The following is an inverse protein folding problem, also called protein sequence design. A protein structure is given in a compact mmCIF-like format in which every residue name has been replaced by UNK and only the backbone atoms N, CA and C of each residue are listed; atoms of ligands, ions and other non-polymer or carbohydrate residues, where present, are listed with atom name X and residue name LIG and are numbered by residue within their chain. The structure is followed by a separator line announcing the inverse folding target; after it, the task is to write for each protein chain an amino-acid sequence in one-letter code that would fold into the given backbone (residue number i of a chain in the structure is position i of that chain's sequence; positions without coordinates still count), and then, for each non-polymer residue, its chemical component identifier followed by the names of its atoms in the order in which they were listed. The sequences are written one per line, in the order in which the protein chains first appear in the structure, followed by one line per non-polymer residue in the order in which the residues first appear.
data_IF_602816376314
#
_entry.id   IF_602816376314
#
_cell.length_a   1.000
_cell.length_b   1.000
_cell.length_c   1.000
_cell.angle_alpha   90.00
_cell.angle_beta   90.00
_cell.angle_gamma   90.00
#
_symmetry.space_group_name_H-M   'P 1'
#
loop_
_entity.id
_entity.type
_entity.pdbx_description
1 polymer ?
#
# COMPACT_ATOMS: atom_id res chain seq x y z
N UNK A 1 6.07 4.22 5.13
CA UNK A 1 4.73 4.87 5.59
C UNK A 1 5.57 5.53 7.00
N UNK A 2 4.77 6.53 7.39
CA UNK A 2 5.32 7.40 8.46
C UNK A 2 4.08 7.66 9.59
N UNK A 3 4.45 7.22 11.20
CA UNK A 3 3.80 7.75 12.27
C UNK A 3 2.93 8.70 11.60
N UNK A 4 3.44 10.45 11.13
CA UNK A 4 2.57 11.27 11.18
C UNK A 4 1.47 11.15 9.86
N UNK A 5 2.14 10.29 9.02
CA UNK A 5 1.51 9.99 7.34
C UNK A 5 0.07 9.04 8.17
N UNK A 6 0.42 8.49 9.27
CA UNK A 6 -0.79 7.42 9.71
C UNK A 6 -1.76 8.37 10.25
N UNK A 7 -1.68 8.92 11.40
CA UNK A 7 -1.80 10.05 11.84
C UNK A 7 -2.88 11.27 10.81
N UNK A 8 -2.19 11.49 9.96
CA UNK A 8 -2.82 11.86 8.68
C UNK A 8 -3.99 11.53 8.15
N UNK A 9 -4.05 10.16 7.98
CA UNK A 9 -4.34 9.34 7.27
C UNK A 9 -5.92 9.16 8.03
N UNK A 10 -5.85 8.64 9.60
CA UNK A 10 -6.68 8.97 10.42
C UNK A 10 -7.90 9.92 10.65
N UNK A 11 -7.24 11.32 10.61
CA UNK A 11 -7.88 11.76 10.27
C UNK A 11 -8.88 12.08 8.86
N UNK A 12 -8.33 11.94 7.95
CA UNK A 12 -8.83 12.10 6.28
C UNK A 12 -9.99 10.89 6.38
N UNK A 13 -10.22 9.49 6.99
CA UNK A 13 -11.06 8.79 6.86
C UNK A 13 -11.77 8.90 8.35
N UNK A 14 -11.99 10.30 9.32
CA UNK A 14 -12.77 10.62 10.78
C UNK A 14 -12.49 9.76 11.86
N UNK A 15 -11.50 8.47 11.49
CA UNK A 15 -11.18 7.84 12.84
C UNK A 15 -10.74 8.75 14.41
N UNK A 16 -10.54 9.92 13.60
CA UNK A 16 -9.62 11.02 15.04
C UNK A 16 -10.23 12.51 14.82
N UNK A 17 -10.91 12.84 16.07
CA UNK A 17 -10.78 13.86 16.05
C UNK A 17 -10.16 14.85 15.62
N UNK A 18 -10.61 16.04 15.10
CA UNK A 18 -9.82 17.50 14.72
C UNK A 18 -8.68 17.88 15.96
N UNK A 19 -9.05 17.78 17.48
CA UNK A 19 -8.65 17.81 18.74
C UNK A 19 -7.61 16.77 18.78
N UNK A 20 -7.98 15.12 18.50
CA UNK A 20 -6.99 14.41 18.44
C UNK A 20 -6.01 14.30 17.63
N UNK A 21 -6.06 14.97 16.52
CA UNK A 21 -5.13 15.08 15.33
C UNK A 21 -3.79 16.03 15.77
N UNK A 22 -4.28 17.46 16.45
CA UNK A 22 -4.02 18.28 16.60
C UNK A 22 -3.13 18.04 18.50
N UNK A 23 -3.56 17.22 19.23
CA UNK A 23 -2.60 16.82 20.35
C UNK A 23 -1.51 15.53 20.05
N UNK A 24 -1.87 14.99 18.92
CA UNK A 24 -0.78 13.58 18.52
C UNK A 24 0.20 14.76 17.67
N UNK A 25 0.16 15.46 16.84
CA UNK A 25 1.04 16.75 16.44
C UNK A 25 2.18 17.10 17.80
N UNK A 26 1.37 17.90 18.60
CA UNK A 26 1.95 18.30 19.59
C UNK A 26 2.73 16.97 20.54
N UNK A 27 2.48 16.17 20.36
CA UNK A 27 3.28 14.85 20.73
C UNK A 27 4.58 14.47 20.04
N UNK A 28 4.05 15.04 18.80
CA UNK A 28 5.36 14.07 18.11
C UNK A 28 6.19 15.33 17.82
N UNK A 29 5.99 16.55 18.09
CA UNK A 29 6.80 17.53 18.13
C UNK A 29 7.91 17.45 19.20
N UNK A 30 7.12 17.04 20.44
CA UNK A 30 7.74 16.87 21.82
C UNK A 30 8.78 15.96 21.89
N UNK A 31 8.32 15.09 21.10
CA UNK A 31 9.54 13.88 20.81
C UNK A 31 10.32 13.82 19.88
N UNK A 32 10.64 14.87 19.31
CA UNK A 32 11.23 15.51 18.41
C UNK A 32 10.84 14.29 17.34
N UNK A 33 10.36 13.82 16.76
CA UNK A 33 9.63 12.87 15.71
C UNK A 33 9.00 13.11 14.67
N UNK A 34 8.73 14.43 14.56
CA UNK A 34 8.03 15.32 13.36
C UNK A 34 8.77 14.94 12.04
N UNK A 35 10.13 15.03 11.85
CA UNK A 35 11.09 14.26 10.84
C UNK A 35 11.72 13.47 11.38
N UNK A 36 11.98 12.87 12.35
CA UNK A 36 12.74 11.67 12.61
C UNK A 36 11.84 10.88 13.04
N UNK A 37 11.90 9.57 12.97
CA UNK A 37 10.64 8.36 13.85
C UNK A 37 11.72 8.16 14.75
N UNK A 38 11.11 7.48 15.58
CA UNK A 38 11.86 7.13 16.87
C UNK A 38 12.91 5.55 16.52
N UNK A 39 12.07 5.04 15.32
CA UNK A 39 12.76 3.84 14.58
C UNK A 39 12.99 3.92 13.55
N UNK A 40 14.24 3.18 13.04
CA UNK A 40 14.61 3.06 11.25
C UNK A 40 13.63 2.48 10.51
N UNK A 41 12.13 2.66 9.52
CA UNK A 41 10.88 2.22 9.13
C UNK A 41 11.95 1.72 7.65
N UNK A 42 11.51 0.35 7.84
CA UNK A 42 11.94 -0.01 6.21
C UNK A 42 11.23 0.39 5.35
N UNK A 43 11.87 0.61 4.33
CA UNK A 43 11.41 0.84 2.68
C UNK A 43 10.11 0.03 2.54
N UNK A 44 8.71 0.80 2.69
CA UNK A 44 7.27 -0.46 2.41
C UNK A 44 8.07 -0.89 0.79
N UNK A 45 7.58 -2.02 0.40
CA UNK A 45 7.11 -2.38 -0.76
C UNK A 45 5.40 -2.77 -1.00
N UNK A 46 5.37 -1.62 -1.98
CA UNK A 46 3.47 -1.71 -1.95
C UNK A 46 3.19 -3.17 -2.83
N UNK A 47 2.79 -4.50 -2.06
CA UNK A 47 3.09 -5.83 -2.70
C UNK A 47 1.20 -5.99 -3.12
N UNK A 48 0.63 -5.60 -2.24
CA UNK A 48 -0.99 -5.69 -1.79
C UNK A 48 -2.22 -5.64 -3.33
N UNK A 49 -1.68 -4.68 -4.26
CA UNK A 49 -2.74 -4.98 -5.70
C UNK A 49 -1.89 -6.23 -6.68
N UNK A 50 -0.61 -6.68 -6.72
CA UNK A 50 0.50 -7.43 -7.20
C UNK A 50 0.22 -8.06 -6.85
N UNK A 51 -0.52 -8.82 -5.08
CA UNK A 51 -0.54 -9.83 -4.73
C UNK A 51 -2.39 -10.17 -5.08
N UNK A 52 -3.46 -9.48 -4.97
CA UNK A 52 -4.31 -9.70 -5.34
C UNK A 52 -4.31 -10.00 -7.01
N UNK A 53 -3.80 -9.32 -8.14
CA UNK A 53 -4.07 -9.01 -9.46
C UNK A 53 -3.38 -10.99 -9.21
N UNK A 54 -2.33 -11.75 -8.66
CA UNK A 54 -1.72 -12.98 -9.00
C UNK A 54 -2.78 -14.06 -8.65
N UNK A 55 -3.84 -13.61 -7.12
CA UNK A 55 -4.29 -14.72 -6.89
C UNK A 55 -5.94 -14.72 -7.84
N UNK A 56 -6.22 -13.35 -8.15
CA UNK A 56 -7.45 -13.84 -9.34
C UNK A 56 -6.85 -14.22 -11.17
N UNK A 57 -5.27 -14.09 -11.12
CA UNK A 57 -5.21 -15.19 -12.11
C UNK A 57 -4.77 -16.74 -11.63
N UNK A 58 -4.32 -16.64 -10.67
CA UNK A 58 -4.12 -18.14 -9.91
C UNK A 58 -5.52 -18.39 -9.74
N UNK A 59 -6.70 -18.03 -9.90
CA UNK A 59 -8.05 -18.50 -9.86
C UNK A 59 -8.44 -18.48 -11.36
N UNK A 60 -7.73 -18.76 -12.00
CA UNK A 60 -8.33 -18.70 -13.17
C UNK A 60 -9.19 -17.28 -14.54
N UNK A 61 -8.92 -16.16 -13.56
CA UNK A 61 -9.40 -15.17 -14.34
C UNK A 61 -8.29 -14.63 -14.93
N UNK A 62 -8.83 -13.92 -17.26
CA UNK A 62 -7.79 -14.07 -17.83
C UNK A 62 -7.04 -12.50 -17.44
N UNK A 63 -5.81 -11.72 -18.15
CA UNK A 63 -5.14 -11.04 -17.52
C UNK A 63 -6.10 -9.89 -18.84
N UNK A 64 -6.95 -10.26 -19.75
CA UNK A 64 -7.57 -9.23 -20.80
C UNK A 64 -9.06 -9.07 -20.13
N UNK A 65 -9.59 -10.11 -18.65
CA UNK A 65 -10.45 -9.63 -17.98
C UNK A 65 -10.10 -8.30 -16.97
N UNK A 66 -8.90 -8.76 -16.13
CA UNK A 66 -8.18 -7.94 -15.29
C UNK A 66 -8.01 -6.06 -15.73
N UNK A 67 -7.51 -6.18 -16.82
CA UNK A 67 -7.29 -4.92 -17.95
C UNK A 67 -8.44 -4.35 -17.71
N UNK A 68 -9.80 -4.64 -17.94
CA UNK A 68 -11.24 -4.29 -18.40
C UNK A 68 -11.88 -4.01 -16.94
N UNK A 69 -11.50 -4.53 -15.71
CA UNK A 69 -12.12 -4.32 -14.67
C UNK A 69 -11.44 -3.75 -13.85
N UNK A 70 -10.14 -3.18 -14.83
CA UNK A 70 -9.28 -1.81 -14.34
C UNK A 70 -9.73 -0.59 -14.83
N UNK A 71 -10.67 -0.91 -15.92
CA UNK A 71 -10.76 0.05 -17.14
C UNK A 71 -9.28 0.71 -17.79
N UNK A 72 -8.39 -0.60 -18.31
CA UNK A 72 -7.43 -0.67 -19.13
C UNK A 72 -7.53 -1.03 -20.71
N UNK A 73 -6.46 -0.77 -21.53
CA UNK A 73 -5.79 -2.02 -22.44
C UNK A 73 -5.12 -3.28 -21.61
N UNK A 74 -5.49 -4.19 -22.49
CA UNK A 74 -4.74 -5.11 -21.58
C UNK A 74 -3.02 -4.95 -22.07
N UNK A 75 -2.41 -4.25 -23.05
CA UNK A 75 -0.98 -4.32 -22.99
C UNK A 75 -0.82 -3.10 -21.56
N UNK A 76 -1.56 -1.77 -21.85
CA UNK A 76 -1.18 -1.02 -20.71
C UNK A 76 -1.25 -1.69 -19.02
N UNK A 77 -1.83 -2.67 -19.23
CA UNK A 77 -2.33 -3.58 -17.87
C UNK A 77 -0.90 -4.16 -17.32
N UNK A 78 -0.62 -5.03 -18.64
CA UNK A 78 0.79 -5.72 -18.03
C UNK A 78 1.88 -4.97 -18.41
N UNK A 79 2.17 -4.15 -19.01
CA UNK A 79 3.23 -3.03 -18.88
C UNK A 79 3.40 -2.04 -17.29
N UNK A 80 1.97 -2.06 -16.56
CA UNK A 80 2.27 -1.29 -15.39
C UNK A 80 1.73 -2.25 -13.94
N UNK A 81 1.23 -3.22 -14.32
CA UNK A 81 1.43 -4.52 -13.02
C UNK A 81 1.86 -5.84 -13.97
N UNK A 82 3.33 -5.72 -13.88
CA UNK A 82 4.21 -7.17 -14.73
C UNK A 82 3.31 -8.23 -13.39
N UNK A 83 3.00 -9.28 -14.54
CA UNK A 83 2.44 -10.63 -13.74
C UNK A 83 3.66 -11.59 -13.78
N UNK A 84 4.66 -11.26 -12.76
CA UNK A 84 5.14 -12.61 -12.33
C UNK A 84 4.85 -13.51 -11.72
N UNK A 85 4.40 -14.41 -12.73
CA UNK A 85 3.75 -15.98 -11.83
C UNK A 85 5.42 -16.29 -11.13
N UNK A 86 5.45 -16.19 -10.06
CA UNK A 86 6.87 -16.90 -9.30
C UNK A 86 6.36 -18.01 -9.93
N UNK A 87 7.15 -18.73 -9.98
CA UNK A 87 7.50 -20.52 -10.15
C UNK A 87 7.58 -20.52 -8.56
N UNK A 88 6.55 -21.45 -8.52
CA UNK A 88 6.24 -21.84 -7.00
C UNK A 88 7.76 -22.05 -6.59
N UNK A 89 7.99 -21.38 -5.71
CA UNK A 89 9.16 -21.66 -4.19
C UNK A 89 9.50 -23.34 -4.59
N UNK A 90 10.56 -23.66 -4.89
CA UNK A 90 11.32 -25.20 -5.35
C UNK A 90 11.87 -25.61 -4.25
N UNK A 91 10.83 -26.91 -4.15
CA UNK A 91 11.30 -27.25 -2.41
C UNK A 91 12.65 -27.48 -2.03
N UNK A 92 12.75 -26.66 -1.07
CA UNK A 92 13.47 -27.51 0.13
C UNK A 92 12.95 -27.26 1.88
#
# INVERSE_FOLDING_TARGET
MSIAALIRRAYDIGEISERQYREFHLRLNRMGWRTSEPVDVPTEDPTLLHDAIRRRVSAGQTVAALARTALMTEDSFRRYFPIELRESAQTA
#
